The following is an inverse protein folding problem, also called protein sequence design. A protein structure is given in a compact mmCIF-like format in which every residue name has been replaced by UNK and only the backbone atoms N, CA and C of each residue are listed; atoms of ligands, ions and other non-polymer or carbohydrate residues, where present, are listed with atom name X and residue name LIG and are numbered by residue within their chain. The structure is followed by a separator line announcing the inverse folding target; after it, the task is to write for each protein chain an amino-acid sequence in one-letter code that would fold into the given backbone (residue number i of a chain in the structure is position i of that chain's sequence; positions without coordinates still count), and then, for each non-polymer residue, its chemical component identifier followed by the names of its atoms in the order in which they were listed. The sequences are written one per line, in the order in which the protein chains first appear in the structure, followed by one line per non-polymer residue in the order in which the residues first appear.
data_IF_641872742953
#
_entry.id   IF_641872742953
#
_cell.length_a   1.000
_cell.length_b   1.000
_cell.length_c   1.000
_cell.angle_alpha   90.00
_cell.angle_beta   90.00
_cell.angle_gamma   90.00
#
_symmetry.space_group_name_H-M   'P 1'
#
loop_
_entity.id
_entity.type
_entity.pdbx_description
1 polymer ?
#
# COMPACT_ATOMS: atom_id res chain seq x y z
N UNK A 1 -11.43 17.91 10.77
CA UNK A 1 -11.40 16.69 11.67
C UNK A 1 -10.84 15.73 10.84
N UNK A 2 -10.48 14.66 11.54
CA UNK A 2 -9.94 13.65 11.52
C UNK A 2 -10.56 12.40 10.70
N UNK A 3 -10.29 11.79 9.67
CA UNK A 3 -11.15 10.69 9.20
C UNK A 3 -11.88 9.76 10.44
N UNK A 4 -12.86 9.15 10.34
CA UNK A 4 -13.57 8.19 11.40
C UNK A 4 -12.80 6.50 11.53
N UNK A 5 -11.63 6.49 10.22
CA UNK A 5 -11.69 5.19 10.15
C UNK A 5 -10.48 4.88 11.08
N UNK A 6 -10.80 3.93 12.22
CA UNK A 6 -10.26 3.53 12.78
C UNK A 6 -8.88 2.80 12.95
N UNK A 7 -7.62 3.85 13.54
CA UNK A 7 -6.36 3.15 12.87
C UNK A 7 -5.28 1.93 13.74
N UNK A 8 -4.83 0.84 13.12
CA UNK A 8 -4.82 0.30 11.98
C UNK A 8 -6.01 -0.58 11.28
N UNK A 9 -6.30 0.11 10.26
CA UNK A 9 -7.17 -0.25 9.23
C UNK A 9 -5.89 -0.82 7.86
N UNK A 10 -6.47 -1.92 7.29
CA UNK A 10 -6.47 -2.52 6.00
C UNK A 10 -7.03 -1.93 4.78
N UNK A 11 -6.56 -1.11 4.04
CA UNK A 11 -7.36 -0.49 2.89
C UNK A 11 -7.50 -1.22 1.35
N UNK A 12 -6.57 -1.81 1.18
CA UNK A 12 -6.39 -2.51 -0.06
C UNK A 12 -5.71 -3.89 0.04
N UNK A 13 -5.74 -4.47 -0.63
CA UNK A 13 -5.13 -6.13 -0.40
C UNK A 13 -4.51 -6.50 -2.11
N UNK A 14 -3.38 -6.75 -2.08
CA UNK A 14 -2.86 -7.20 -3.69
C UNK A 14 -2.40 -8.42 -3.54
N UNK A 15 -2.71 -8.98 -4.58
CA UNK A 15 -2.35 -10.21 -4.91
C UNK A 15 -1.47 -10.86 -5.89
N UNK A 16 0.06 -10.78 -6.50
CA UNK A 16 0.30 -11.63 -7.72
C UNK A 16 -0.28 -13.01 -7.89
N UNK A 17 -0.70 -13.33 -9.08
CA UNK A 17 -1.24 -14.63 -9.48
C UNK A 17 -0.55 -15.64 -9.92
N UNK A 18 1.24 -15.22 -9.78
CA UNK A 18 2.29 -16.14 -10.06
C UNK A 18 3.35 -15.07 -10.11
N UNK A 19 4.66 -16.16 -9.51
CA UNK A 19 6.24 -15.37 -9.52
C UNK A 19 6.55 -16.45 -10.20
N UNK A 20 7.75 -16.21 -10.98
CA UNK A 20 8.75 -16.62 -11.79
C UNK A 20 9.74 -16.86 -10.52
N UNK A 21 9.67 -15.65 -10.31
CA UNK A 21 11.27 -15.52 -8.87
C UNK A 21 10.75 -16.27 -7.55
N UNK A 22 12.24 -16.11 -7.03
CA UNK A 22 11.30 -17.01 -5.55
C UNK A 22 10.86 -15.43 -4.43
N UNK A 23 11.29 -14.62 -4.88
CA UNK A 23 10.50 -13.96 -3.77
C UNK A 23 9.33 -12.37 -4.33
N UNK A 24 8.46 -11.84 -4.03
CA UNK A 24 7.90 -11.10 -4.21
C UNK A 24 8.23 -9.75 -3.09
N UNK A 25 8.61 -8.84 -3.13
CA UNK A 25 8.54 -7.29 -2.10
C UNK A 25 7.62 -7.07 -2.24
N UNK A 26 7.25 -6.00 -1.11
CA UNK A 26 5.88 -4.85 -1.36
C UNK A 26 6.74 -3.64 -0.60
N UNK A 27 6.39 -2.78 -1.20
CA UNK A 27 6.93 -1.44 -0.68
C UNK A 27 6.59 -0.18 -1.27
N UNK A 28 6.49 0.89 -0.36
CA UNK A 28 5.46 2.31 -1.14
C UNK A 28 6.49 3.10 -1.80
N UNK A 29 6.23 3.48 -2.91
CA UNK A 29 7.15 4.68 -3.41
C UNK A 29 6.85 5.85 -3.38
N UNK A 30 7.91 6.41 -3.14
CA UNK A 30 7.79 7.91 -3.31
C UNK A 30 7.80 8.57 -2.08
N UNK A 31 7.69 9.86 -1.85
CA UNK A 31 7.77 10.41 -0.05
C UNK A 31 5.95 10.73 0.12
N UNK A 32 4.87 10.70 -1.39
CA UNK A 32 3.78 10.68 -0.55
C UNK A 32 3.02 9.67 -0.13
N UNK A 33 2.23 10.31 0.96
CA UNK A 33 1.32 9.42 1.73
C UNK A 33 1.98 8.72 2.90
N UNK A 34 3.45 7.72 3.29
CA UNK A 34 4.35 7.42 3.84
C UNK A 34 4.42 7.64 4.95
N UNK A 35 3.70 8.66 5.95
CA UNK A 35 3.43 9.39 7.03
C UNK A 35 1.61 8.16 7.80
N UNK A 36 0.91 8.33 6.45
CA UNK A 36 -0.47 7.52 7.17
C UNK A 36 -0.34 6.25 6.62
N UNK A 37 0.68 5.64 5.78
CA UNK A 37 0.68 4.04 5.29
C UNK A 37 1.94 3.35 5.12
N UNK A 38 1.83 2.35 5.81
CA UNK A 38 2.55 1.30 5.73
C UNK A 38 2.30 0.18 4.64
N UNK A 39 3.17 -0.47 4.13
CA UNK A 39 3.00 -1.63 3.44
C UNK A 39 3.59 -3.00 4.05
N UNK A 40 2.68 -4.14 3.95
CA UNK A 40 3.22 -5.22 5.08
C UNK A 40 2.70 -6.23 3.75
N UNK A 41 3.88 -7.29 3.94
CA UNK A 41 3.58 -8.54 3.41
C UNK A 41 2.52 -9.47 3.99
N UNK A 42 1.60 -10.13 3.31
CA UNK A 42 0.78 -11.00 4.34
C UNK A 42 0.63 -12.37 4.28
N UNK A 43 1.57 -12.35 3.18
CA UNK A 43 1.37 -14.06 2.99
C UNK A 43 2.58 -14.05 1.58
N UNK A 44 3.14 -15.32 1.44
CA UNK A 44 4.10 -15.36 0.36
C UNK A 44 3.94 -14.71 -1.48
N UNK A 45 2.21 -14.25 -1.45
CA UNK A 45 2.23 -13.38 -3.20
C UNK A 45 1.20 -12.50 -2.52
N UNK A 46 1.27 -12.10 -1.22
CA UNK A 46 -0.08 -11.44 -1.16
C UNK A 46 0.67 -10.12 -0.09
N UNK A 47 0.43 -8.94 -0.29
CA UNK A 47 0.60 -7.87 -0.02
C UNK A 47 -0.57 -6.82 0.34
N UNK A 48 -0.33 -6.36 1.90
CA UNK A 48 -1.22 -4.79 2.26
C UNK A 48 -1.07 -3.66 2.45
N UNK A 49 -1.71 -2.52 2.11
CA UNK A 49 -1.59 -1.31 2.30
C UNK A 49 -2.66 -0.96 3.62
N UNK A 50 -1.86 -0.56 4.53
CA UNK A 50 -2.94 -0.18 5.91
C UNK A 50 -2.36 1.04 6.14
N UNK A 51 -3.85 1.64 6.01
CA UNK A 51 -3.72 3.12 7.13
C UNK A 51 -3.22 2.82 8.86
N UNK A 52 -1.88 3.38 9.64
CA UNK A 52 -1.48 3.87 10.44
C UNK A 52 -1.71 4.98 11.05
N UNK A 53 -1.75 5.82 10.51
CA UNK A 53 -2.35 6.89 11.14
C UNK A 53 -3.25 7.65 10.17
N UNK A 54 -4.54 8.23 11.08
CA UNK A 54 -6.07 9.15 10.24
C UNK A 54 -5.05 10.22 9.51
N UNK A 55 -6.38 10.14 8.56
CA UNK A 55 -6.09 11.40 7.49
C UNK A 55 -7.21 12.47 7.98
N UNK A 56 -6.58 13.89 7.75
CA UNK A 56 -7.66 14.75 7.81
C UNK A 56 -8.26 15.18 6.51
N UNK A 57 -9.32 14.98 6.70
CA UNK A 57 -10.46 15.80 5.33
C UNK A 57 -10.50 17.11 5.57
N UNK A 58 -11.33 17.51 4.03
CA UNK A 58 -11.05 16.87 2.89
C UNK A 58 -10.24 16.95 2.42
N UNK A 59 -9.48 15.91 1.66
CA UNK A 59 -8.30 15.63 1.01
C UNK A 59 -8.18 14.41 0.27
N UNK A 60 -7.24 14.29 -0.66
CA UNK A 60 -7.05 13.46 -1.70
C UNK A 60 -5.54 12.66 -1.96
N UNK A 61 -5.36 11.71 -1.22
CA UNK A 61 -4.00 11.26 -1.19
C UNK A 61 -3.66 9.96 -2.27
N UNK A 62 -2.84 10.05 -3.20
CA UNK A 62 -2.14 9.05 -4.44
C UNK A 62 -0.72 8.18 -3.23
N UNK A 63 -0.81 7.34 -3.45
CA UNK A 63 -0.08 5.79 -2.91
C UNK A 63 0.21 5.01 -4.11
N UNK A 64 1.64 4.86 -4.49
CA UNK A 64 2.30 3.65 -5.52
C UNK A 64 2.65 2.88 -4.65
N UNK A 65 2.24 1.95 -4.81
CA UNK A 65 2.63 0.33 -4.04
C UNK A 65 3.58 -0.46 -5.21
N UNK A 66 5.02 -0.34 -4.79
CA UNK A 66 5.15 -1.41 -5.38
C UNK A 66 5.31 -2.89 -5.49
N UNK A 67 5.51 -3.90 -5.97
CA UNK A 67 6.10 -5.00 -5.97
C UNK A 67 7.11 -5.78 -6.98
N UNK A 68 8.12 -5.68 -6.24
CA UNK A 68 9.75 -6.19 -6.88
C UNK A 68 9.71 -7.72 -6.42
N UNK A 69 9.88 -8.74 -8.16
CA UNK A 69 9.83 -9.60 -7.92
C UNK A 69 11.54 -9.70 -8.19
N UNK A 70 12.03 -11.38 -7.08
CA UNK A 70 13.25 -11.14 -7.71
C UNK A 70 13.91 -12.72 -7.49
N UNK A 71 14.87 -13.20 -8.12
CA UNK A 71 15.43 -14.09 -7.70
C UNK A 71 16.58 -14.39 -7.57
N UNK A 72 17.25 -14.80 -6.27
CA UNK A 72 18.79 -14.73 -5.63
C UNK A 72 19.03 -13.17 -5.47
N UNK A 73 18.04 -12.97 -5.06
CA UNK A 73 18.52 -11.02 -5.05
C UNK A 73 18.83 -10.16 -6.24
N UNK A 74 18.47 -10.75 -6.91
CA UNK A 74 18.13 -10.21 -8.73
C UNK A 74 16.64 -9.60 -8.56
N UNK A 75 16.29 -8.46 -9.08
CA UNK A 75 15.39 -8.09 -9.69
C UNK A 75 15.00 -8.54 -11.14
N UNK A 76 14.15 -9.31 -10.63
CA UNK A 76 13.31 -9.67 -12.06
C UNK A 76 12.31 -8.87 -12.94
N UNK A 77 11.28 -8.37 -12.14
CA UNK A 77 10.73 -7.76 -12.47
C UNK A 77 9.61 -6.24 -11.18
N UNK A 78 9.43 -5.35 -11.95
CA UNK A 78 8.84 -4.36 -11.17
C UNK A 78 7.46 -3.96 -11.31
N UNK A 79 6.35 -4.36 -10.67
CA UNK A 79 4.91 -4.04 -11.05
C UNK A 79 4.50 -2.66 -9.49
N UNK A 80 3.99 -1.62 -10.13
CA UNK A 80 3.43 -0.62 -9.82
C UNK A 80 1.85 -0.27 -9.71
N UNK A 81 1.68 -0.57 -8.25
CA UNK A 81 -0.43 -0.12 -8.50
C UNK A 81 -0.04 1.31 -7.65
N UNK A 82 -1.14 2.12 -8.22
CA UNK A 82 -1.27 3.64 -8.02
C UNK A 82 -2.67 3.72 -7.35
N UNK A 83 -2.80 4.00 -5.84
CA UNK A 83 -4.01 3.61 -5.16
C UNK A 83 -4.60 5.51 -4.57
N UNK A 84 -5.25 5.57 -5.26
CA UNK A 84 -5.77 7.13 -4.90
C UNK A 84 -7.30 7.04 -3.52
N UNK A 85 -6.96 7.42 -2.22
CA UNK A 85 -8.03 7.75 -1.30
C UNK A 85 -8.62 8.88 -1.61
N UNK A 86 -9.82 9.06 -1.35
CA UNK A 86 -10.37 10.25 -1.40
C UNK A 86 -11.55 10.65 0.22
N UNK A 87 -11.14 11.30 1.45
CA UNK A 87 -11.31 11.13 2.37
C UNK A 87 -12.40 12.53 2.31
N UNK A 88 -13.47 12.47 2.87
CA UNK A 88 -14.47 13.34 3.14
C UNK A 88 -14.74 14.21 4.27
N UNK A 89 -15.07 15.71 4.22
CA UNK A 89 -15.02 16.29 5.09
C UNK A 89 -15.91 15.91 6.66
N UNK A 90 -16.43 14.72 6.37
CA UNK A 90 -17.70 14.66 7.67
C UNK A 90 -16.94 13.30 8.06
N UNK A 91 -17.64 13.37 9.15
CA UNK A 91 -17.22 12.66 10.10
C UNK A 91 -18.05 11.69 10.47
N UNK A 92 -18.54 10.30 9.55
CA UNK A 92 -19.87 9.41 9.58
C UNK A 92 -18.98 7.71 10.07
#
# INVERSE_FOLDING_TARGET
MVSNMSTPTVLFRLSAARIVGDTLRFGLLGNRGVQHFTVQRSGRLTGQLVLVNSVQGPTTIEVDIEMSEMERRVLLGRYVTKVTLFVSPYDF
#
